data_IF_812523658537
#
_entry.id   IF_812523658537
#
_cell.length_a   1.000
_cell.length_b   1.000
_cell.length_c   1.000
_cell.angle_alpha   90.00
_cell.angle_beta   90.00
_cell.angle_gamma   90.00
#
_symmetry.space_group_name_H-M   'P 1'
#
loop_
_entity.id
_entity.type
_entity.pdbx_description
1 polymer ?
#
# COMPACT_ATOMS: atom_id res chain seq x y z
N UNK A 1 -1.49 54.79 0.25
CA UNK A 1 -1.62 53.35 0.09
C UNK A 1 -0.71 52.43 0.79
N UNK A 2 -1.86 52.09 1.96
CA UNK A 2 -0.80 51.34 3.03
C UNK A 2 -0.73 49.55 2.82
N UNK A 3 0.70 49.53 2.45
CA UNK A 3 0.65 48.04 2.17
C UNK A 3 0.87 47.48 3.13
N UNK A 4 -0.38 46.43 3.79
CA UNK A 4 -0.44 45.76 4.74
C UNK A 4 0.48 44.37 4.40
N UNK A 5 1.76 44.29 5.61
CA UNK A 5 2.80 43.05 5.81
C UNK A 5 1.71 41.52 5.73
N UNK A 6 2.45 40.65 5.17
CA UNK A 6 1.87 39.30 5.03
C UNK A 6 1.91 39.12 6.63
N UNK A 7 0.44 38.76 6.90
CA UNK A 7 0.49 37.94 8.51
C UNK A 7 1.75 37.17 8.57
N UNK A 8 2.78 37.10 9.10
CA UNK A 8 3.51 36.17 9.62
C UNK A 8 2.73 34.86 10.13
N UNK A 9 2.73 33.71 9.57
CA UNK A 9 2.14 32.57 10.28
C UNK A 9 2.39 31.73 11.40
N UNK A 10 2.42 32.81 12.45
CA UNK A 10 2.18 32.03 13.72
C UNK A 10 2.33 30.74 13.95
N UNK A 11 4.00 29.75 14.39
CA UNK A 11 3.75 28.70 15.05
C UNK A 11 2.50 28.40 15.49
N UNK A 12 2.01 26.67 14.96
CA UNK A 12 1.25 26.44 15.82
C UNK A 12 2.09 26.01 16.78
N UNK A 13 1.28 26.18 18.35
CA UNK A 13 1.80 25.34 19.80
C UNK A 13 2.42 23.62 19.11
N UNK A 14 2.89 22.93 19.81
CA UNK A 14 3.69 21.41 19.35
C UNK A 14 2.39 20.39 19.80
N UNK A 15 1.47 20.86 20.50
CA UNK A 15 0.28 20.05 21.00
C UNK A 15 -1.16 20.54 19.80
N UNK A 16 -1.05 21.43 19.39
CA UNK A 16 -2.06 21.74 18.12
C UNK A 16 -1.50 20.95 17.60
N UNK A 17 -0.01 21.36 16.90
CA UNK A 17 0.18 20.99 15.53
C UNK A 17 0.37 18.98 15.48
N UNK A 18 0.62 18.30 16.63
CA UNK A 18 0.80 16.57 17.24
C UNK A 18 -0.97 16.37 16.67
N UNK A 19 -1.83 17.09 17.32
CA UNK A 19 -3.19 16.58 17.08
C UNK A 19 -3.79 17.02 15.93
N UNK A 20 -3.48 17.66 14.88
CA UNK A 20 -3.57 18.05 13.51
C UNK A 20 -2.95 16.92 12.97
N UNK A 21 -2.24 16.39 13.16
CA UNK A 21 -1.18 15.29 12.09
C UNK A 21 -2.32 13.81 12.42
N UNK A 22 -2.45 13.95 13.75
CA UNK A 22 -2.79 12.59 14.15
C UNK A 22 -4.35 12.43 13.39
N UNK A 23 -5.30 13.79 13.37
CA UNK A 23 -6.32 13.76 12.89
C UNK A 23 -6.47 13.25 11.32
N UNK A 24 -5.09 13.98 10.99
CA UNK A 24 -4.99 13.49 9.44
C UNK A 24 -4.68 12.24 9.42
N UNK A 25 -4.09 11.59 10.05
CA UNK A 25 -3.62 10.11 10.15
C UNK A 25 -5.31 9.60 10.19
N UNK A 26 -6.13 9.50 11.08
CA UNK A 26 -7.45 9.01 11.06
C UNK A 26 -8.29 9.36 9.88
N UNK A 27 -8.39 10.54 9.22
CA UNK A 27 -8.85 10.90 8.46
C UNK A 27 -8.60 10.02 7.18
N UNK A 28 -7.33 10.09 6.94
CA UNK A 28 -6.42 9.47 5.68
C UNK A 28 -7.13 7.63 5.62
N UNK A 29 -6.69 7.26 7.12
CA UNK A 29 -7.07 6.15 6.92
C UNK A 29 -8.82 5.33 6.86
N UNK A 30 -9.21 6.53 7.18
CA UNK A 30 -10.84 6.08 6.77
C UNK A 30 -11.06 6.48 5.62
N UNK A 31 -10.43 7.15 4.83
CA UNK A 31 -10.79 7.48 3.07
C UNK A 31 -9.65 6.40 2.51
N UNK A 32 -9.29 5.45 3.05
CA UNK A 32 -8.36 4.93 2.35
C UNK A 32 -9.37 3.28 1.83
N UNK A 33 -9.53 3.12 3.74
CA UNK A 33 -10.36 1.98 3.62
C UNK A 33 -11.77 2.18 2.49
N UNK A 34 -12.25 3.24 2.73
CA UNK A 34 -13.45 3.33 1.54
C UNK A 34 -12.95 3.11 0.55
N UNK A 35 -11.47 3.83 -0.25
CA UNK A 35 -11.07 3.36 -1.55
C UNK A 35 -10.78 1.65 -1.68
N UNK A 36 -10.64 1.25 -0.88
CA UNK A 36 -10.08 -0.16 -0.98
C UNK A 36 -11.46 -1.04 -1.10
N UNK A 37 -12.88 -0.69 0.13
CA UNK A 37 -13.98 -1.11 -0.63
C UNK A 37 -14.50 -0.90 -1.87
N UNK A 38 -14.65 0.52 -2.35
CA UNK A 38 -15.22 1.06 -3.55
C UNK A 38 -14.51 -0.10 -5.01
N UNK A 39 -13.14 -0.21 -4.82
CA UNK A 39 -12.19 -1.50 -5.33
C UNK A 39 -12.30 -2.75 -5.23
N UNK A 40 -12.78 -3.42 -4.18
CA UNK A 40 -13.22 -4.81 -3.91
C UNK A 40 -15.05 -4.41 -4.82
N UNK A 41 -15.70 -3.57 -4.41
CA UNK A 41 -17.38 -3.86 -5.17
C UNK A 41 -16.93 -4.22 -6.40
N UNK A 42 -16.10 -3.10 -7.48
CA UNK A 42 -15.75 -2.72 -9.06
C UNK A 42 -15.38 -4.46 -9.16
N UNK A 43 -14.56 -4.59 -8.49
CA UNK A 43 -13.63 -6.21 -8.70
C UNK A 43 -14.77 -6.96 -8.97
N UNK A 44 -15.48 -7.29 -8.07
CA UNK A 44 -16.45 -8.44 -7.84
C UNK A 44 -17.77 -8.13 -9.33
N UNK A 45 -18.04 -6.29 -9.30
CA UNK A 45 -19.08 -6.60 -10.39
C UNK A 45 -18.46 -7.31 -12.09
N UNK A 46 -17.28 -6.57 -11.94
CA UNK A 46 -16.44 -7.02 -13.56
C UNK A 46 -16.73 -8.48 -13.18
N UNK A 47 -17.03 -9.55 -12.23
CA UNK A 47 -16.89 -10.80 -12.24
C UNK A 47 -17.66 -11.75 -11.95
N UNK A 48 -19.13 -10.51 -11.80
CA UNK A 48 -20.24 -11.36 -11.88
C UNK A 48 -21.39 -12.23 -12.66
N UNK A 49 -20.61 -12.19 -14.10
CA UNK A 49 -21.28 -12.98 -15.11
C UNK A 49 -20.11 -13.84 -15.94
N UNK A 50 -19.08 -13.72 -14.57
CA UNK A 50 -17.87 -14.91 -15.23
C UNK A 50 -17.77 -16.47 -14.53
N UNK A 51 -17.38 -17.61 -15.16
CA UNK A 51 -17.72 -18.84 -14.28
C UNK A 51 -16.66 -18.35 -13.39
N UNK A 52 -17.25 -19.33 -12.41
CA UNK A 52 -16.35 -19.33 -10.92
C UNK A 52 -14.72 -19.42 -11.15
N UNK A 53 -14.56 -20.37 -12.05
CA UNK A 53 -12.90 -20.69 -12.23
C UNK A 53 -12.17 -19.90 -12.77
N UNK A 54 -13.10 -18.83 -13.34
CA UNK A 54 -12.22 -17.60 -13.79
C UNK A 54 -12.59 -16.18 -12.74
N UNK A 55 -12.94 -16.28 -11.54
CA UNK A 55 -13.27 -15.41 -10.16
C UNK A 55 -11.95 -15.00 -10.30
N UNK A 56 -10.91 -13.82 -10.30
CA UNK A 56 -9.92 -13.60 -8.76
C UNK A 56 -10.68 -13.39 -7.99
N UNK A 57 -10.42 -13.89 -6.98
CA UNK A 57 -10.34 -13.73 -5.26
C UNK A 57 -9.63 -12.34 -5.01
N UNK A 58 -9.84 -11.06 -4.74
CA UNK A 58 -8.97 -10.51 -4.34
C UNK A 58 -8.73 -10.28 -2.81
N UNK A 59 -7.40 -10.69 -2.38
CA UNK A 59 -7.22 -10.46 -0.93
C UNK A 59 -7.60 -9.13 -0.83
N UNK A 60 -8.06 -8.38 0.41
CA UNK A 60 -8.73 -7.15 0.67
C UNK A 60 -8.33 -6.99 2.22
N UNK A 61 -7.42 -6.45 2.48
CA UNK A 61 -6.93 -5.69 3.99
C UNK A 61 -7.19 -4.42 4.46
N UNK A 62 -7.99 -4.08 5.47
CA UNK A 62 -8.21 -2.99 5.85
C UNK A 62 -7.44 -2.48 6.72
N UNK A 63 -7.10 -1.43 6.48
CA UNK A 63 -6.03 -0.40 7.07
C UNK A 63 -6.76 -0.45 8.95
N UNK A 64 -5.99 -0.49 9.86
CA UNK A 64 -6.47 -0.50 11.60
C UNK A 64 -6.62 1.56 11.50
N UNK A 65 -7.93 1.57 12.26
CA UNK A 65 -7.69 3.16 12.12
C UNK A 65 -7.78 3.40 13.63
N UNK A 66 -6.54 4.56 13.73
CA UNK A 66 -5.77 4.84 15.02
C UNK A 66 -6.89 5.63 15.66
N UNK A 67 -6.78 5.30 16.96
CA UNK A 67 -7.25 5.42 18.01
C UNK A 67 -6.68 7.25 18.24
N UNK A 68 -7.46 8.42 18.72
CA UNK A 68 -7.10 9.76 18.75
C UNK A 68 -6.35 9.46 20.62
N UNK A 69 -5.39 9.71 20.53
CA UNK A 69 -4.73 9.73 22.35
C UNK A 69 -4.22 10.74 22.82
N UNK A 70 -5.06 11.26 24.03
CA UNK A 70 -5.05 12.26 24.90
C UNK A 70 -3.44 12.26 25.10
N UNK A 71 -2.71 13.87 24.84
CA UNK A 71 -1.56 14.01 24.89
C UNK A 71 -1.03 13.71 26.73
N UNK A 72 -0.15 13.61 27.41
CA UNK A 72 0.17 13.61 28.61
C UNK A 72 0.17 14.77 29.26
N UNK A 73 -0.69 15.55 30.05
CA UNK A 73 -0.23 16.85 30.46
C UNK A 73 0.70 17.72 31.07
N UNK A 74 1.78 16.58 30.93
CA UNK A 74 3.43 17.10 31.99
C UNK A 74 4.10 17.46 30.58
N UNK A 75 4.12 18.68 30.11
CA UNK A 75 4.93 19.15 28.94
C UNK A 75 6.78 18.83 29.19
N UNK A 76 6.93 18.67 30.39
CA UNK A 76 7.92 18.55 31.43
C UNK A 76 8.74 17.23 32.04
N UNK A 77 9.32 16.01 30.62
CA UNK A 77 9.13 14.77 31.25
C UNK A 77 10.39 14.97 32.29
N UNK A 78 10.46 15.11 33.34
CA UNK A 78 11.29 14.61 34.12
C UNK A 78 11.61 13.74 34.33
N UNK A 79 12.73 13.44 33.84
CA UNK A 79 13.69 11.97 33.87
C UNK A 79 13.77 10.97 32.42
N UNK A 80 13.13 11.05 31.51
CA UNK A 80 13.50 10.27 30.21
C UNK A 80 12.95 11.36 29.09
N UNK A 81 14.73 11.69 27.91
CA UNK A 81 13.82 12.30 26.82
C UNK A 81 13.39 11.12 25.51
N UNK A 82 12.97 10.22 26.24
CA UNK A 82 12.18 8.98 24.56
C UNK A 82 11.20 8.88 24.71
N UNK A 83 10.15 9.30 25.76
CA UNK A 83 9.05 9.00 25.44
C UNK A 83 7.89 10.33 25.31
N UNK A 84 8.89 11.38 24.44
CA UNK A 84 7.86 12.76 24.65
C UNK A 84 7.34 12.35 23.03
N UNK A 85 6.05 12.82 23.01
CA UNK A 85 5.56 12.05 21.67
C UNK A 85 5.48 13.83 20.60
N UNK A 86 6.18 15.00 21.28
CA UNK A 86 6.43 16.05 20.51
C UNK A 86 8.14 16.08 19.81
N UNK A 87 8.94 14.83 20.23
CA UNK A 87 9.92 15.33 19.56
C UNK A 87 10.14 15.45 17.81
N UNK A 88 11.09 15.71 17.55
CA UNK A 88 11.28 15.84 16.07
C UNK A 88 10.98 14.56 15.27
N UNK A 89 11.65 13.76 15.70
CA UNK A 89 11.90 12.03 14.95
C UNK A 89 10.15 11.90 15.45
N UNK A 90 9.50 11.91 16.09
CA UNK A 90 7.90 11.08 16.39
C UNK A 90 7.39 12.00 15.18
N UNK A 91 7.28 13.36 15.46
CA UNK A 91 6.33 14.46 14.08
C UNK A 91 6.93 14.12 12.92
N UNK A 92 8.10 13.72 12.37
CA UNK A 92 8.48 13.64 11.38
C UNK A 92 7.80 12.20 10.86
N UNK A 93 7.67 11.01 11.55
CA UNK A 93 7.69 9.36 11.55
C UNK A 93 6.04 10.24 11.68
N UNK A 94 5.49 10.67 12.00
CA UNK A 94 3.72 11.46 12.13
C UNK A 94 3.43 12.12 10.35
N UNK A 95 4.25 12.70 10.24
CA UNK A 95 3.69 13.65 9.27
C UNK A 95 4.55 12.66 7.70
N UNK A 96 5.24 11.84 7.89
CA UNK A 96 5.47 10.69 7.14
C UNK A 96 4.23 9.58 6.50
N UNK A 97 3.99 9.05 7.97
CA UNK A 97 2.69 8.46 7.50
C UNK A 97 1.73 9.39 7.18
N UNK A 98 1.56 10.12 7.39
CA UNK A 98 -0.08 11.05 7.16
C UNK A 98 0.21 11.37 5.62
N UNK A 99 1.20 11.72 4.71
CA UNK A 99 1.83 11.40 3.69
C UNK A 99 1.25 10.28 2.97
N UNK A 100 2.11 9.44 3.29
CA UNK A 100 2.15 7.74 3.05
C UNK A 100 0.46 7.60 2.81
N UNK A 101 -0.20 8.09 3.87
CA UNK A 101 -1.50 7.17 3.84
C UNK A 101 -2.38 8.25 2.64
N UNK A 102 -2.19 9.40 2.47
CA UNK A 102 -2.66 10.48 1.46
C UNK A 102 -2.64 9.97 0.40
N UNK A 103 -1.11 9.53 0.02
CA UNK A 103 -0.70 9.33 -1.16
C UNK A 103 -1.14 8.01 -1.43
N UNK A 104 -1.52 6.79 -0.77
CA UNK A 104 -2.17 5.81 -1.10
C UNK A 104 -3.87 6.07 -0.88
N UNK A 105 -4.33 6.98 -0.69
CA UNK A 105 -5.92 7.04 -1.37
C UNK A 105 -5.98 7.83 -2.83
N UNK A 106 -5.41 8.92 -3.07
CA UNK A 106 -5.05 9.08 -3.98
C UNK A 106 -4.82 8.01 -4.95
N UNK A 107 -3.52 6.97 -4.74
CA UNK A 107 -3.66 6.24 -5.56
C UNK A 107 -4.97 4.58 -5.79
N UNK A 108 -5.79 4.94 -4.55
CA UNK A 108 -6.64 3.92 -4.38
C UNK A 108 -7.88 4.86 -5.42
N UNK A 109 -8.08 5.89 -5.63
CA UNK A 109 -9.55 6.78 -6.53
C UNK A 109 -8.64 6.56 -7.92
N UNK A 110 -7.32 7.02 -7.96
CA UNK A 110 -6.83 6.84 -9.68
C UNK A 110 -7.46 5.08 -9.87
N UNK A 111 -7.39 3.98 -9.28
CA UNK A 111 -7.36 2.48 -9.62
C UNK A 111 -9.31 2.26 -9.44
N UNK A 112 -9.37 2.80 -8.41
CA UNK A 112 -10.91 2.64 -9.11
C UNK A 112 -11.56 3.54 -10.05
N UNK A 113 -11.23 4.76 -10.31
CA UNK A 113 -11.51 5.27 -11.73
C UNK A 113 -11.31 4.56 -12.88
N UNK A 114 -9.92 4.15 -12.59
CA UNK A 114 -9.64 3.02 -14.06
C UNK A 114 -10.14 1.94 -14.21
N UNK A 115 -10.74 1.47 -13.31
CA UNK A 115 -11.62 0.33 -13.40
C UNK A 115 -12.73 0.41 -14.23
N UNK A 116 -13.67 1.52 -13.74
CA UNK A 116 -14.62 2.56 -14.14
C UNK A 116 -14.77 2.47 -15.66
N UNK A 117 -13.90 3.28 -16.31
CA UNK A 117 -13.11 3.97 -17.12
C UNK A 117 -12.86 2.66 -18.51
N UNK A 118 -12.78 1.11 -17.85
CA UNK A 118 -12.32 -0.32 -18.88
C UNK A 118 -13.91 -0.81 -18.46
N UNK A 119 -14.55 -0.58 -17.59
CA UNK A 119 -16.23 -1.30 -17.71
C UNK A 119 -16.73 -0.50 -19.08
N UNK A 120 -16.45 0.90 -18.76
CA UNK A 120 -17.39 1.56 -19.68
C UNK A 120 -17.03 1.77 -21.54
N UNK A 121 -15.60 0.81 -21.41
CA UNK A 121 -15.12 1.03 -23.12
C UNK A 121 -16.41 0.35 -23.98
N UNK A 122 -15.97 0.48 -25.33
CA UNK A 122 -16.66 -0.01 -26.23
C UNK A 122 -15.21 -0.48 -27.69
N UNK A 123 -15.27 -1.72 -28.01
CA UNK A 123 -15.21 -2.82 -27.17
C UNK A 123 -14.89 -2.84 -25.56
N UNK A 124 -15.33 -3.39 -24.99
CA UNK A 124 -15.28 -3.58 -23.41
C UNK A 124 -13.99 -4.79 -23.14
N UNK A 125 -13.18 -4.40 -22.42
CA UNK A 125 -12.18 -4.93 -22.54
C UNK A 125 -12.18 -6.00 -21.59
N UNK A 126 -11.74 -7.62 -21.87
CA UNK A 126 -11.88 -8.92 -21.42
C UNK A 126 -11.48 -8.86 -20.11
N UNK A 127 -10.72 -8.29 -19.10
CA UNK A 127 -10.31 -7.77 -18.40
C UNK A 127 -10.18 -6.64 -17.71
N UNK A 128 -11.31 -6.23 -17.14
CA UNK A 128 -10.82 -4.66 -16.96
C UNK A 128 -10.14 -4.47 -15.82
N UNK A 129 -9.84 -5.08 -14.70
CA UNK A 129 -9.32 -5.46 -13.49
C UNK A 129 -7.90 -5.74 -13.82
N UNK A 130 -7.15 -6.06 -14.91
CA UNK A 130 -5.71 -7.04 -14.70
C UNK A 130 -5.49 -6.02 -15.63
N UNK A 131 -4.88 -4.98 -14.49
CA UNK A 131 -4.00 -4.30 -15.41
C UNK A 131 -2.83 -3.76 -14.23
N UNK A 132 -1.42 -2.60 -14.20
CA UNK A 132 -0.47 -2.51 -13.21
C UNK A 132 -1.43 -1.47 -12.41
N UNK A 133 -1.41 -1.91 -11.03
CA UNK A 133 -1.72 -0.64 -10.01
C UNK A 133 -0.88 0.20 -9.65
N UNK A 134 0.88 0.40 -10.30
CA UNK A 134 1.57 1.37 -10.22
C UNK A 134 1.38 2.19 -11.29
N UNK A 135 1.36 1.82 -12.61
CA UNK A 135 1.22 2.61 -14.22
C UNK A 135 -0.16 2.56 -14.79
N UNK A 136 -1.17 1.83 -14.18
CA UNK A 136 -1.99 1.70 -14.63
C UNK A 136 -2.40 1.00 -16.42
N UNK A 137 -0.68 0.46 -16.82
CA UNK A 137 -0.74 -0.18 -17.88
C UNK A 137 -1.59 -1.40 -18.03
N UNK A 138 -2.34 -1.84 -19.28
CA UNK A 138 -3.06 -2.46 -19.49
C UNK A 138 -2.24 -4.02 -19.12
N UNK A 139 -3.08 -5.06 -19.03
CA UNK A 139 -2.04 -6.33 -18.66
C UNK A 139 -2.70 -7.25 -19.78
N UNK A 140 -3.55 -6.95 -21.07
CA UNK A 140 -3.11 -7.24 -22.14
C UNK A 140 -1.94 -7.36 -22.52
N UNK A 141 -1.35 -6.10 -22.41
CA UNK A 141 -0.04 -5.64 -23.00
C UNK A 141 1.70 -5.77 -22.22
N UNK A 142 1.04 -5.72 -20.89
CA UNK A 142 1.90 -6.67 -20.43
C UNK A 142 2.16 -7.96 -19.20
N UNK A 143 3.17 -7.97 -18.80
CA UNK A 143 2.69 -9.45 -17.67
C UNK A 143 2.29 -8.27 -16.56
N UNK A 144 1.42 -8.89 -16.16
CA UNK A 144 1.27 -8.59 -14.32
C UNK A 144 1.08 -9.22 -13.28
N UNK A 145 1.80 -9.03 -12.79
CA UNK A 145 2.05 -10.36 -11.04
C UNK A 145 1.29 -9.54 -10.29
N UNK A 146 0.42 -10.44 -9.29
CA UNK A 146 0.05 -10.35 -8.16
C UNK A 146 0.89 -10.41 -6.84
N UNK A 147 1.01 -9.41 -6.23
CA UNK A 147 1.33 -9.75 -4.72
C UNK A 147 0.81 -9.98 -3.73
N UNK A 148 1.55 -10.10 -2.60
CA UNK A 148 0.57 -10.97 -1.17
C UNK A 148 -0.27 -9.75 -0.58
N UNK A 149 0.23 -8.57 -0.85
CA UNK A 149 -0.77 -7.52 -0.16
C UNK A 149 -1.94 -6.90 -1.48
N UNK A 150 -2.48 -7.69 -2.30
CA UNK A 150 -3.42 -7.97 -3.11
C UNK A 150 -3.00 -6.33 -3.98
N UNK A 151 -2.04 -5.94 -4.75
CA UNK A 151 -1.58 -5.24 -4.90
C UNK A 151 -1.03 -5.80 -6.78
N UNK A 152 -1.26 -5.25 -7.99
CA UNK A 152 -0.80 -6.06 -8.91
C UNK A 152 0.30 -5.04 -9.70
N UNK A 153 1.50 -5.76 -10.04
CA UNK A 153 2.36 -4.54 -10.75
C UNK A 153 2.81 -5.26 -12.07
N UNK A 154 2.89 -4.36 -12.84
CA UNK A 154 3.89 -5.29 -14.31
C UNK A 154 5.47 -5.18 -14.07
N UNK A 155 5.79 -5.92 -14.96
CA UNK A 155 7.28 -6.30 -14.57
C UNK A 155 7.93 -5.40 -15.05
N UNK A 156 7.49 -4.53 -15.88
CA UNK A 156 8.71 -2.97 -16.20
C UNK A 156 8.65 -2.40 -15.43
N UNK A 157 7.90 -2.17 -14.28
CA UNK A 157 7.32 -1.35 -12.81
C UNK A 157 7.99 -1.82 -12.02
N UNK A 158 8.87 -3.08 -11.79
CA UNK A 158 8.89 -4.44 -10.89
C UNK A 158 10.56 -3.80 -11.27
N UNK A 159 11.14 -3.82 -12.04
CA UNK A 159 12.60 -3.58 -13.02
C UNK A 159 12.86 -2.11 -12.03
N UNK A 160 12.32 -1.10 -12.24
CA UNK A 160 12.50 -0.12 -11.78
C UNK A 160 12.26 -0.03 -10.23
N UNK A 161 11.76 -0.81 -9.47
CA UNK A 161 11.36 -0.63 -7.80
C UNK A 161 12.47 -2.20 -7.39
N UNK A 162 12.96 -3.04 -8.08
CA UNK A 162 13.65 -3.41 -7.50
C UNK A 162 15.22 -3.42 -6.94
N UNK A 163 15.14 -3.21 -6.10
CA UNK A 163 16.61 -3.17 -4.88
C UNK A 163 17.69 -3.51 -5.47
N UNK A 164 17.58 -4.46 -6.50
CA UNK A 164 18.97 -5.32 -6.94
C UNK A 164 19.08 -6.05 -6.27
N UNK A 165 18.80 -6.82 -5.11
CA UNK A 165 19.07 -7.87 -4.45
C UNK A 165 17.69 -9.31 -4.47
N UNK A 166 16.54 -8.53 -5.33
CA UNK A 166 15.69 -9.47 -5.53
C UNK A 166 14.07 -9.38 -4.96
N UNK A 167 14.59 -8.04 -3.78
CA UNK A 167 13.51 -7.66 -3.12
C UNK A 167 12.50 -6.23 -4.13
N UNK A 168 11.06 -6.69 -3.52
CA UNK A 168 10.49 -5.71 -4.17
C UNK A 168 9.61 -5.32 -3.65
N UNK A 169 9.52 -3.81 -2.36
CA UNK A 169 8.61 -3.14 -1.98
C UNK A 169 7.80 -2.41 -2.91
N UNK A 170 6.63 -2.86 -2.44
CA UNK A 170 5.50 -2.39 -2.86
C UNK A 170 5.09 -1.10 -3.18
N UNK A 171 5.24 -0.47 -3.91
CA UNK A 171 4.90 1.34 -4.53
C UNK A 171 3.93 1.57 -3.90
N UNK A 172 2.61 0.86 -3.81
CA UNK A 172 1.24 1.23 -2.84
C UNK A 172 1.30 1.49 -1.68
N UNK A 173 1.85 0.15 -1.20
CA UNK A 173 2.12 0.00 0.34
C UNK A 173 2.94 0.80 0.93
N UNK A 174 4.25 0.94 0.34
CA UNK A 174 5.62 1.15 0.98
C UNK A 174 6.04 0.07 1.50
N UNK A 175 5.68 -1.08 1.78
CA UNK A 175 5.93 -2.57 2.36
C UNK A 175 6.66 -3.31 1.56
N UNK A 176 7.30 -4.26 2.31
CA UNK A 176 8.15 -5.23 1.46
C UNK A 176 7.40 -6.30 1.05
N UNK A 177 7.02 -7.31 -0.02
CA UNK A 177 6.00 -8.00 -0.33
C UNK A 177 6.44 -8.72 -1.01
N UNK A 178 6.24 -10.39 -0.85
CA UNK A 178 6.77 -11.25 -1.77
C UNK A 178 5.18 -11.53 -3.09
N UNK A 179 4.78 -12.16 -4.23
CA UNK A 179 4.30 -12.75 -5.21
C UNK A 179 3.61 -14.06 -4.72
N UNK A 180 2.08 -13.54 -4.87
CA UNK A 180 1.22 -14.89 -5.11
C UNK A 180 1.73 -15.74 -5.79
N UNK A 181 2.18 -16.56 -5.42
CA UNK A 181 3.18 -17.79 -6.41
C UNK A 181 1.71 -17.67 -7.51
N UNK A 182 1.69 -17.81 -8.62
CA UNK A 182 1.45 -18.07 -9.85
C UNK A 182 2.18 -19.85 -10.13
N UNK A 183 2.02 -20.76 -10.76
CA UNK A 183 2.81 -21.73 -10.72
C UNK A 183 3.97 -21.31 -11.99
N UNK A 184 5.35 -21.43 -11.15
CA UNK A 184 6.78 -21.11 -11.70
C UNK A 184 6.76 -20.28 -12.76
N UNK A 185 6.75 -19.29 -13.45
CA UNK A 185 6.43 -18.72 -14.90
C UNK A 185 7.13 -19.61 -15.55
N UNK A 186 6.58 -20.23 -16.18
CA UNK A 186 7.28 -21.34 -17.79
C UNK A 186 8.16 -20.38 -18.03
N UNK A 187 9.32 -20.77 -17.75
CA UNK A 187 10.17 -20.15 -17.93
C UNK A 187 11.18 -20.95 -19.46
N UNK A 188 10.39 -20.80 -20.18
CA UNK A 188 10.67 -21.51 -22.03
C UNK A 188 11.77 -20.85 -22.40
N UNK A 189 12.71 -21.30 -21.53
CA UNK A 189 13.70 -21.36 -22.45
C UNK A 189 14.43 -23.09 -22.14
N UNK A 190 13.89 -23.52 -23.35
CA UNK A 190 14.28 -24.47 -24.18
C UNK A 190 15.91 -23.89 -24.90
N UNK A 191 16.79 -24.31 -24.09
CA UNK A 191 18.50 -24.46 -24.96
C UNK A 191 19.02 -25.76 -23.94
N UNK A 192 20.31 -26.13 -24.17
CA UNK A 192 20.45 -27.18 -23.81
C UNK A 192 21.26 -27.37 -22.24
N UNK A 193 21.14 -28.08 -21.30
CA UNK A 193 22.21 -28.05 -20.54
C UNK A 193 23.95 -27.68 -20.47
N UNK A 194 24.14 -27.05 -19.35
CA UNK A 194 26.02 -27.07 -19.19
C UNK A 194 25.83 -27.19 -17.67
N UNK A 195 26.50 -28.16 -16.82
CA UNK A 195 26.22 -28.50 -15.57
C UNK A 195 26.69 -27.71 -14.51
N UNK A 196 26.60 -27.59 -13.09
CA UNK A 196 26.43 -27.17 -11.59
C UNK A 196 28.31 -27.12 -11.74
N UNK A 197 28.34 -26.19 -10.66
CA UNK A 197 29.38 -26.57 -9.47
C UNK A 197 29.00 -25.31 -8.65
N UNK A 198 28.96 -25.89 -6.80
CA UNK A 198 28.83 -26.12 -5.89
C UNK A 198 28.46 -24.36 -4.96
N UNK A 199 27.81 -24.47 -4.03
CA UNK A 199 27.62 -25.04 -2.77
C UNK A 199 28.24 -24.05 -1.50
N UNK A 200 27.49 -24.17 -0.49
CA UNK A 200 28.07 -23.35 0.60
C UNK A 200 26.76 -22.74 1.38
N UNK A 201 25.97 -22.73 2.35
CA UNK A 201 25.90 -23.01 3.76
C UNK A 201 25.75 -22.62 4.73
N UNK A 202 25.40 -21.44 5.81
CA UNK A 202 25.69 -20.78 6.95
C UNK A 202 24.50 -20.11 7.13
N UNK A 203 22.82 -20.25 7.58
CA UNK A 203 23.26 -20.37 8.71
C UNK A 203 23.34 -18.85 9.79
N UNK A 204 21.92 -18.40 9.94
CA UNK A 204 22.15 -16.75 11.13
C UNK A 204 20.65 -16.83 11.65
N UNK A 205 20.78 -17.69 12.81
CA UNK A 205 19.56 -17.26 13.97
C UNK A 205 18.80 -15.66 14.55
N UNK A 206 17.47 -15.81 14.34
CA UNK A 206 16.96 -15.01 15.69
C UNK A 206 17.20 -13.77 16.49
N UNK A 207 16.37 -12.95 15.95
CA UNK A 207 15.94 -11.95 17.07
C UNK A 207 15.02 -10.65 16.22
N UNK A 208 13.67 -10.49 16.92
CA UNK A 208 12.60 -9.46 16.97
C UNK A 208 11.75 -9.55 16.05
N UNK A 209 10.56 -10.51 15.90
CA UNK A 209 9.22 -10.56 17.35
C UNK A 209 8.84 -9.29 17.23
N UNK A 210 8.14 -8.93 15.90
CA UNK A 210 6.97 -8.04 16.51
C UNK A 210 5.88 -8.90 15.73
N UNK A 211 4.85 -9.47 16.03
CA UNK A 211 3.71 -9.92 15.38
C UNK A 211 2.62 -8.85 15.82
N UNK A 212 2.25 -8.68 14.12
CA UNK A 212 1.35 -7.60 13.44
C UNK A 212 0.74 -8.82 13.33
N UNK A 213 -0.75 -8.82 14.61
CA UNK A 213 -2.13 -9.34 14.44
C UNK A 213 -2.46 -9.74 13.42
N UNK A 214 -2.64 -10.11 11.83
CA UNK A 214 -3.24 -9.78 10.89
C UNK A 214 -4.41 -10.64 11.33
N UNK A 215 -5.79 -9.70 11.74
CA UNK A 215 -6.79 -10.14 11.58
C UNK A 215 -7.43 -10.40 10.48
N UNK A 216 -7.32 -11.93 9.96
CA UNK A 216 -8.27 -12.40 9.03
C UNK A 216 -9.62 -12.19 9.17
N UNK A 217 -10.10 -11.16 8.78
CA UNK A 217 -11.92 -10.81 8.83
C UNK A 217 -12.25 -11.60 7.47
N UNK A 218 -12.71 -12.53 7.88
CA UNK A 218 -13.86 -13.09 6.81
C UNK A 218 -15.14 -12.73 6.69
N UNK A 219 -15.25 -11.92 5.87
CA UNK A 219 -16.42 -11.00 5.40
C UNK A 219 -17.31 -12.31 4.81
N UNK A 220 -18.65 -12.76 5.61
CA UNK A 220 -19.51 -13.68 4.76
C UNK A 220 -20.26 -13.39 3.82
N UNK A 221 -20.24 -14.87 3.13
CA UNK A 221 -21.19 -14.67 1.92
C UNK A 221 -22.16 -13.72 1.77
N UNK A 222 -22.71 -12.94 1.68
CA UNK A 222 -24.30 -11.92 1.43
C UNK A 222 -24.93 -11.42 2.49
#
# INVERSE_FOLDING_TARGET
MSSSKPSANLPLDPISEWRAWQTLTVIYTIQLNSQIRRRCLLEQECMQNLPITEHFRPLIFLEPVPTLHKPSPNPNPSKSPTNNPFNATTMDALRTKARLLRARVEKGKELGSEIERRMEQDPPVKFPTHFCHTCVQDGERVEVLLTKCGHRVCTTCLEFAGDGEGNYECSICFEHVEFVARSPPGLVKEFPEIPSLFKGRGSWDERMGGDLGMSEVMIPDC
#
